data_IF_052330838418
#
_entry.id   IF_052330838418
#
_cell.length_a   1.000
_cell.length_b   1.000
_cell.length_c   1.000
_cell.angle_alpha   90.00
_cell.angle_beta   90.00
_cell.angle_gamma   90.00
#
_symmetry.space_group_name_H-M   'P 1'
#
loop_
_entity.id
_entity.type
_entity.pdbx_description
1 polymer ?
#
# COMPACT_ATOMS: atom_id res chain seq x y z
N UNK A 1 17.95 -1.24 -25.67
CA UNK A 1 18.98 -0.23 -24.74
C UNK A 1 17.91 -0.05 -23.53
N UNK A 2 18.08 -0.38 -22.20
CA UNK A 2 17.46 0.29 -21.09
C UNK A 2 17.70 -0.09 -19.57
N UNK A 3 18.00 -1.66 -19.32
CA UNK A 3 18.43 -2.47 -18.50
C UNK A 3 18.60 -1.98 -17.08
N UNK A 4 20.25 -1.44 -17.53
CA UNK A 4 20.41 -0.57 -16.26
C UNK A 4 19.85 0.68 -15.99
N UNK A 5 18.86 1.42 -16.82
CA UNK A 5 17.87 2.64 -16.20
C UNK A 5 16.92 2.06 -15.52
N UNK A 6 16.32 1.02 -15.80
CA UNK A 6 15.52 0.52 -15.11
C UNK A 6 15.52 -0.05 -13.56
N UNK A 7 16.63 -0.99 -13.55
CA UNK A 7 16.88 -1.37 -12.52
C UNK A 7 17.56 -0.76 -11.38
N UNK A 8 18.16 0.62 -11.32
CA UNK A 8 18.23 1.93 -10.87
C UNK A 8 16.71 2.34 -10.29
N UNK A 9 16.36 2.72 -11.67
CA UNK A 9 14.46 3.39 -10.87
C UNK A 9 13.82 1.78 -10.22
N UNK A 10 13.33 0.23 -10.26
CA UNK A 10 13.17 0.09 -10.18
C UNK A 10 14.09 -0.55 -8.00
N UNK A 11 15.15 -0.08 -8.40
CA UNK A 11 16.21 -0.34 -6.62
C UNK A 11 15.18 0.73 -5.64
N UNK A 12 15.63 2.18 -6.83
CA UNK A 12 14.28 3.31 -5.83
C UNK A 12 13.10 2.76 -5.39
N UNK A 13 12.31 2.86 -6.21
CA UNK A 13 10.77 2.17 -6.01
C UNK A 13 10.71 1.43 -4.91
N UNK A 14 11.30 0.22 -4.77
CA UNK A 14 11.54 -1.12 -3.77
C UNK A 14 11.77 -0.20 -2.61
N UNK A 15 12.66 0.46 -2.51
CA UNK A 15 13.51 1.16 -1.02
C UNK A 15 12.17 2.11 -1.01
N UNK A 16 11.27 2.82 -1.61
CA UNK A 16 10.52 3.89 -1.28
C UNK A 16 9.25 2.69 -0.57
N UNK A 17 9.18 1.85 -0.95
CA UNK A 17 8.02 1.11 -0.99
C UNK A 17 8.27 0.39 0.41
N UNK A 18 9.38 -0.34 0.55
CA UNK A 18 10.08 -0.98 2.04
C UNK A 18 9.97 0.13 3.41
N UNK A 19 10.20 1.78 2.83
CA UNK A 19 10.43 2.50 3.90
C UNK A 19 9.00 3.00 4.41
N UNK A 20 7.92 2.97 3.63
CA UNK A 20 6.60 3.64 4.19
C UNK A 20 5.21 2.29 4.02
N UNK A 21 5.53 1.42 3.58
CA UNK A 21 4.83 0.02 4.02
C UNK A 21 5.36 -0.66 5.17
N UNK A 22 4.44 0.13 6.40
CA UNK A 22 5.12 -0.31 8.01
C UNK A 22 4.67 -1.42 8.71
N UNK A 23 3.16 -1.78 7.64
CA UNK A 23 2.17 -3.23 8.17
C UNK A 23 3.09 -4.12 7.86
N UNK A 24 3.38 -5.27 8.66
CA UNK A 24 3.44 -6.57 8.14
C UNK A 24 2.85 -7.43 6.99
N UNK A 25 2.89 -8.98 6.14
CA UNK A 25 1.86 -8.93 6.03
C UNK A 25 0.39 -9.63 6.59
N UNK A 26 0.91 -10.48 7.65
CA UNK A 26 0.14 -11.15 8.66
C UNK A 26 -0.98 -9.34 9.49
N UNK A 27 -0.08 -8.65 9.66
CA UNK A 27 -1.01 -7.27 10.33
C UNK A 27 -2.12 -6.84 8.93
N UNK A 28 -1.63 -6.64 8.14
CA UNK A 28 -2.22 -5.75 6.65
C UNK A 28 -3.37 -7.55 6.50
N UNK A 29 -3.17 -8.30 6.71
CA UNK A 29 -4.18 -9.64 6.31
C UNK A 29 -5.17 -10.03 7.52
N UNK A 30 -4.70 -9.40 8.33
CA UNK A 30 -5.80 -9.10 9.77
C UNK A 30 -6.86 -7.84 9.31
N UNK A 31 -6.34 -7.04 9.26
CA UNK A 31 -6.97 -5.44 8.84
C UNK A 31 -7.50 -5.64 7.67
N UNK A 32 -7.52 -6.53 6.27
CA UNK A 32 -7.97 -6.26 5.40
C UNK A 32 -9.61 -7.09 5.56
N UNK A 33 -9.73 -7.65 6.26
CA UNK A 33 -10.73 -8.58 6.83
C UNK A 33 -12.16 -7.84 7.90
N UNK A 34 -11.50 -6.80 8.25
CA UNK A 34 -12.42 -6.04 9.12
C UNK A 34 -13.08 -5.30 8.43
N UNK A 35 -14.47 -5.01 9.03
CA UNK A 35 -15.61 -3.59 8.81
C UNK A 35 -15.20 -2.65 8.40
N UNK A 36 -14.45 -1.96 8.99
CA UNK A 36 -13.74 -0.38 9.03
C UNK A 36 -12.81 -0.53 7.47
N UNK A 37 -12.18 -1.96 6.93
CA UNK A 37 -11.11 -2.02 6.10
C UNK A 37 -12.23 -1.82 4.95
N UNK A 38 -13.52 -2.52 4.86
CA UNK A 38 -14.37 -2.63 4.00
C UNK A 38 -15.08 -1.52 3.41
N UNK A 39 -14.88 -0.80 4.37
CA UNK A 39 -16.14 0.91 4.33
C UNK A 39 -15.47 2.04 3.96
N UNK A 40 -13.97 1.74 3.81
CA UNK A 40 -13.16 2.82 3.45
C UNK A 40 -12.60 2.69 1.66
N UNK A 41 -12.17 3.97 1.19
CA UNK A 41 -11.56 3.72 -0.17
C UNK A 41 -12.74 3.87 -1.27
N UNK A 42 -12.56 4.18 -2.08
CA UNK A 42 -12.67 4.29 -3.77
C UNK A 42 -13.18 2.74 -3.84
N UNK A 43 -14.99 2.65 -4.12
CA UNK A 43 -15.65 1.31 -5.11
C UNK A 43 -14.56 1.08 -6.19
N UNK A 44 -14.34 -0.28 -6.46
CA UNK A 44 -13.47 -0.43 -7.79
C UNK A 44 -15.02 -1.48 -8.57
N UNK A 45 -15.78 -1.42 -8.08
CA UNK A 45 -17.16 -1.64 -9.19
C UNK A 45 -17.51 -3.38 -9.02
N UNK A 46 -17.00 -4.21 -8.39
CA UNK A 46 -17.04 -5.24 -7.73
C UNK A 46 -17.56 -5.60 -6.38
N UNK A 47 -17.71 -4.96 -5.46
CA UNK A 47 -17.63 -5.15 -4.20
C UNK A 47 -16.64 -4.84 -3.05
N UNK A 48 -15.41 -4.83 -3.68
CA UNK A 48 -14.14 -4.19 -2.79
C UNK A 48 -13.25 -2.58 -2.91
N UNK A 49 -13.14 -2.51 -2.26
CA UNK A 49 -12.28 -0.73 -2.57
C UNK A 49 -11.00 -1.43 -3.22
N UNK A 50 -10.63 -0.04 -3.60
CA UNK A 50 -9.21 -0.56 -4.51
C UNK A 50 -8.01 0.13 -3.44
N UNK A 51 -8.48 0.29 -2.51
CA UNK A 51 -7.50 0.06 -1.45
C UNK A 51 -7.50 -1.49 -1.11
N UNK A 52 -8.62 -2.04 -0.69
CA UNK A 52 -8.17 -3.42 -0.65
C UNK A 52 -7.89 -4.40 -1.64
N UNK A 53 -7.89 -3.97 -2.86
CA UNK A 53 -7.22 -4.97 -3.71
C UNK A 53 -5.90 -4.53 -3.87
N UNK A 54 -5.95 -3.30 -3.56
CA UNK A 54 -3.68 -2.69 -3.70
C UNK A 54 -3.55 -3.51 -2.11
N UNK A 55 -4.06 -3.72 -0.99
CA UNK A 55 -3.35 -4.76 0.54
C UNK A 55 -3.34 -5.65 0.03
N UNK A 56 -4.33 -6.70 -0.62
CA UNK A 56 -3.76 -7.93 -1.09
C UNK A 56 -3.06 -7.76 -1.88
N UNK A 57 -2.38 -7.40 -2.92
CA UNK A 57 -0.66 -6.95 -3.44
C UNK A 57 -0.14 -6.65 -2.78
N UNK A 58 -0.13 -6.18 -2.04
CA UNK A 58 0.89 -5.71 -1.21
C UNK A 58 1.38 -6.58 0.17
N UNK A 59 0.35 -7.84 -0.09
CA UNK A 59 0.50 -8.94 1.03
C UNK A 59 1.25 -9.96 -0.31
N UNK A 60 0.93 -9.80 -1.13
CA UNK A 60 1.80 -10.99 -2.19
C UNK A 60 3.38 -10.46 -2.36
N UNK A 61 3.19 -9.02 -2.65
CA UNK A 61 4.60 -8.89 -2.68
C UNK A 61 5.39 -8.56 -1.41
N UNK A 62 5.07 -8.21 -0.73
CA UNK A 62 5.59 -8.91 1.06
C UNK A 62 6.15 -10.47 0.78
N UNK A 63 5.83 -11.48 0.33
CA UNK A 63 5.55 -13.10 0.63
C UNK A 63 6.86 -13.47 -0.46
N UNK A 64 7.28 -12.14 -1.36
CA UNK A 64 8.20 -12.15 -2.45
C UNK A 64 9.49 -12.33 -1.54
N UNK A 65 10.46 -12.76 -2.27
CA UNK A 65 12.03 -12.17 -2.59
C UNK A 65 12.28 -11.11 -3.83
N UNK A 66 12.84 -10.15 -3.27
CA UNK A 66 13.51 -9.24 -4.46
C UNK A 66 13.98 -9.56 -5.47
N UNK A 67 14.47 -10.64 -5.77
CA UNK A 67 14.41 -11.63 -7.20
C UNK A 67 13.10 -11.89 -8.06
N UNK A 68 12.07 -12.27 -7.23
CA UNK A 68 11.19 -12.72 -7.40
C UNK A 68 10.07 -11.88 -8.08
N UNK A 69 10.47 -10.46 -7.82
CA UNK A 69 9.41 -9.32 -8.30
C UNK A 69 9.38 -9.28 -9.61
N UNK A 70 8.58 -8.79 -10.18
CA UNK A 70 7.82 -8.79 -11.70
C UNK A 70 7.86 -7.32 -11.68
N UNK A 71 7.75 -6.70 -13.35
CA UNK A 71 7.74 -5.24 -13.81
C UNK A 71 5.87 -4.92 -12.82
N UNK A 72 5.06 -5.67 -13.09
CA UNK A 72 3.76 -5.10 -12.56
C UNK A 72 4.28 -5.20 -10.64
N UNK A 73 4.60 -5.95 -10.05
CA UNK A 73 4.96 -5.65 -8.82
C UNK A 73 5.99 -4.45 -8.76
N UNK A 74 6.72 -3.96 -9.47
CA UNK A 74 7.14 -2.75 -9.09
C UNK A 74 6.11 -1.58 -9.74
N UNK A 75 5.51 -2.02 -10.07
CA UNK A 75 4.76 -0.96 -11.29
C UNK A 75 3.77 -0.98 -9.93
N UNK A 76 3.25 -1.19 -9.33
CA UNK A 76 2.35 -1.48 -8.06
C UNK A 76 3.07 -0.70 -6.84
N UNK A 77 4.38 -1.29 -6.49
CA UNK A 77 4.84 -0.21 -5.48
C UNK A 77 4.81 1.35 -5.86
N UNK A 78 4.97 1.50 -7.15
CA UNK A 78 5.27 3.03 -7.53
C UNK A 78 3.71 3.96 -6.97
N UNK A 79 2.89 3.02 -7.82
CA UNK A 79 1.28 3.18 -7.35
C UNK A 79 0.95 3.29 -5.81
N UNK A 80 1.51 2.50 -4.96
CA UNK A 80 1.63 2.20 -3.10
C UNK A 80 1.62 3.78 -2.80
N UNK A 81 3.38 3.79 -3.27
CA UNK A 81 4.09 5.09 -3.02
C UNK A 81 3.71 6.41 -3.22
N UNK A 82 2.71 6.26 -4.31
CA UNK A 82 2.21 7.74 -5.14
C UNK A 82 0.82 8.00 -4.18
N UNK A 83 0.26 6.88 -3.42
CA UNK A 83 -0.96 7.33 -2.78
C UNK A 83 -0.69 7.21 -1.41
N UNK A 84 0.15 6.69 -0.40
CA UNK A 84 0.65 7.07 0.52
C UNK A 84 1.17 8.53 1.27
N UNK A 85 2.07 8.99 0.36
CA UNK A 85 2.58 10.14 -0.50
C UNK A 85 1.61 10.86 -0.10
N UNK A 86 0.60 11.29 -1.06
CA UNK A 86 -0.45 12.23 -1.22
C UNK A 86 -1.35 12.32 0.16
N UNK A 87 -1.73 10.82 0.36
CA UNK A 87 -2.64 10.80 1.57
C UNK A 87 -2.22 11.17 3.18
N UNK A 88 -0.99 10.32 3.07
CA UNK A 88 -0.41 10.89 4.45
C UNK A 88 -0.53 12.84 4.83
N UNK A 89 -0.23 13.12 3.63
CA UNK A 89 -0.25 14.77 3.75
C UNK A 89 -1.82 15.59 4.25
N UNK A 90 -2.94 14.51 4.15
CA UNK A 90 -4.30 15.09 4.26
C UNK A 90 -4.71 14.57 5.91
N UNK A 91 -3.81 14.51 6.69
CA UNK A 91 -4.01 14.86 8.16
C UNK A 91 -5.36 15.00 8.71
N UNK A 92 -6.28 14.63 9.33
CA UNK A 92 -7.74 14.96 9.61
C UNK A 92 -7.01 15.93 10.95
N UNK A 93 -7.85 16.76 11.44
CA UNK A 93 -7.55 17.72 12.34
C UNK A 93 -8.18 17.05 14.11
N UNK A 94 -8.92 15.87 13.98
CA UNK A 94 -9.48 15.51 15.25
C UNK A 94 -9.78 14.25 14.71
N UNK A 95 -9.68 12.86 15.37
CA UNK A 95 -9.56 11.35 15.88
C UNK A 95 -8.99 10.66 14.93
N UNK A 96 -8.18 10.86 14.29
CA UNK A 96 -6.52 10.67 13.61
C UNK A 96 -6.58 9.21 13.97
N UNK A 97 -7.06 8.45 14.72
CA UNK A 97 -6.69 7.18 15.56
C UNK A 97 -7.75 6.46 14.96
N UNK A 98 -9.40 6.93 14.42
CA UNK A 98 -10.41 5.91 14.14
C UNK A 98 -11.10 7.10 13.18
N UNK A 99 -10.02 7.35 12.31
CA UNK A 99 -10.56 8.00 11.38
C UNK A 99 -10.39 7.30 9.72
N UNK A 100 -11.88 7.61 9.00
CA UNK A 100 -10.95 7.28 7.62
C UNK A 100 -9.98 7.52 6.49
N UNK A 101 -9.21 8.45 6.84
CA UNK A 101 -8.13 8.57 6.71
C UNK A 101 -6.81 7.41 6.58
N UNK A 102 -7.10 7.06 7.99
CA UNK A 102 -6.09 6.09 8.35
C UNK A 102 -6.70 5.18 8.45
N UNK A 103 -7.60 4.55 8.44
CA UNK A 103 -7.60 3.00 8.16
C UNK A 103 -8.16 3.44 5.91
N UNK A 104 -8.15 3.97 5.32
CA UNK A 104 -7.59 4.43 3.91
C UNK A 104 -5.95 3.98 3.87
N UNK A 105 -5.34 4.50 4.56
CA UNK A 105 -3.71 4.15 4.59
C UNK A 105 -3.59 2.54 4.95
N UNK A 106 -4.34 2.35 5.84
CA UNK A 106 -3.90 1.22 6.07
C UNK A 106 -4.24 -0.32 5.53
N UNK A 107 -5.73 -0.18 4.49
CA UNK A 107 -5.55 -0.66 3.26
C UNK A 107 -4.57 -0.61 2.10
N UNK A 108 -3.53 -0.30 2.20
CA UNK A 108 -2.35 0.58 1.45
C UNK A 108 -1.35 0.38 2.55
N UNK A 109 -1.37 -0.69 3.55
CA UNK A 109 0.05 -1.07 4.31
C UNK A 109 0.43 0.17 5.12
N UNK A 110 0.11 0.96 4.80
CA UNK A 110 0.46 2.13 6.34
C UNK A 110 0.14 2.43 7.18
N UNK A 111 0.34 2.12 8.17
CA UNK A 111 -0.55 2.65 9.44
C UNK A 111 0.22 3.96 10.50
N UNK A 112 0.03 5.07 9.69
CA UNK A 112 -0.03 5.90 10.49
C UNK A 112 0.53 6.57 11.91
N UNK A 113 0.10 5.16 12.73
CA UNK A 113 0.21 5.42 13.82
C UNK A 113 0.87 4.65 14.71
N UNK A 114 2.16 4.33 13.89
CA UNK A 114 2.91 3.04 14.12
C UNK A 114 4.66 3.95 13.70
#
# INVERSE_FOLDING_TARGET
>A
MSTASNDTENDKVYKQFKDQVNMTASELEKWLKTDESKEVGQDSGDGKSIGQKSGEHIIKILHKKKADLTDDDYAHMHKVHSYISRHSAQVPEKDKEHSRWRYSLMNWGHDPMK
#
